data_IF_148623021533
#
_entry.id   IF_148623021533
#
_cell.length_a   1.000
_cell.length_b   1.000
_cell.length_c   1.000
_cell.angle_alpha   90.00
_cell.angle_beta   90.00
_cell.angle_gamma   90.00
#
_symmetry.space_group_name_H-M   'P 1'
#
loop_
_entity.id
_entity.type
_entity.pdbx_description
1 polymer ?
#
# COMPACT_ATOMS: atom_id res chain seq x y z
N UNK A 1 -5.74 3.57 38.34
CA UNK A 1 -6.18 2.71 37.23
C UNK A 1 -6.34 2.93 36.20
N UNK A 2 -5.36 2.53 34.71
CA UNK A 2 -5.20 2.93 33.84
C UNK A 2 -6.46 3.71 32.94
N UNK A 3 -5.92 4.84 32.05
CA UNK A 3 -6.45 5.37 31.31
C UNK A 3 -5.97 5.04 29.99
N UNK A 4 -6.44 3.61 29.38
CA UNK A 4 -5.96 3.25 27.97
C UNK A 4 -6.16 3.74 26.51
N UNK A 5 -5.16 4.85 26.54
CA UNK A 5 -5.82 6.03 25.48
C UNK A 5 -6.23 4.93 23.76
N UNK A 6 -7.41 5.79 24.09
CA UNK A 6 -7.87 5.03 22.44
C UNK A 6 -7.16 6.30 21.78
N UNK A 7 -6.16 5.74 20.89
CA UNK A 7 -5.77 6.31 19.68
C UNK A 7 -6.40 5.98 18.56
N UNK A 8 -7.55 7.47 18.06
CA UNK A 8 -7.85 7.72 17.10
C UNK A 8 -7.48 7.29 15.80
N UNK A 9 -7.91 6.76 14.49
CA UNK A 9 -7.07 6.40 13.41
C UNK A 9 -6.89 8.02 12.99
N UNK A 10 -7.35 8.84 13.03
CA UNK A 10 -6.99 10.43 12.74
C UNK A 10 -6.34 10.90 13.17
N UNK A 11 -5.30 10.64 14.62
CA UNK A 11 -4.17 11.36 15.44
C UNK A 11 -3.08 10.68 14.08
N UNK A 12 -3.23 8.83 14.47
CA UNK A 12 -1.89 8.09 13.53
C UNK A 12 -1.87 8.51 11.99
N UNK A 13 -3.27 8.94 11.32
CA UNK A 13 -2.76 9.62 9.59
C UNK A 13 -2.27 11.04 9.75
N UNK A 14 -2.81 11.88 10.77
CA UNK A 14 -1.93 12.87 11.06
C UNK A 14 -0.39 13.12 11.40
N UNK A 15 0.05 12.07 12.36
CA UNK A 15 1.24 12.00 12.45
C UNK A 15 2.22 11.08 11.71
N UNK A 16 1.77 10.67 10.57
CA UNK A 16 2.52 9.74 9.71
C UNK A 16 2.58 10.56 8.34
N UNK A 17 1.73 11.80 8.02
CA UNK A 17 1.78 12.77 7.20
C UNK A 17 2.87 13.51 7.87
N UNK A 18 2.75 14.07 9.11
CA UNK A 18 4.58 14.78 9.58
C UNK A 18 5.85 13.88 9.70
N UNK A 19 5.82 13.01 9.08
CA UNK A 19 6.67 12.28 8.97
C UNK A 19 7.28 12.46 7.35
N UNK A 20 6.00 11.97 6.92
CA UNK A 20 6.16 11.60 4.92
C UNK A 20 6.91 13.29 4.58
N UNK A 21 6.16 14.13 4.97
CA UNK A 21 6.84 15.50 4.56
C UNK A 21 8.14 16.01 4.96
N UNK A 22 8.96 15.18 5.70
CA UNK A 22 10.01 15.57 6.18
C UNK A 22 11.08 14.77 5.38
N UNK A 23 10.66 13.61 4.58
CA UNK A 23 11.32 12.40 3.95
C UNK A 23 11.47 12.91 2.68
N UNK A 24 12.57 11.91 1.80
CA UNK A 24 12.80 12.47 0.59
C UNK A 24 11.98 11.24 -0.65
N UNK A 25 11.72 11.26 -1.65
CA UNK A 25 10.99 10.92 -2.40
C UNK A 25 10.75 9.15 -2.46
N UNK A 26 12.02 8.54 -2.65
CA UNK A 26 12.30 7.16 -2.40
C UNK A 26 12.03 6.78 -0.77
N UNK A 27 11.99 7.39 0.09
CA UNK A 27 11.81 7.50 1.67
C UNK A 27 10.54 7.01 1.47
N UNK A 28 9.63 8.07 0.88
CA UNK A 28 8.28 8.29 1.25
C UNK A 28 7.91 6.80 0.81
N UNK A 29 8.47 6.48 -0.37
CA UNK A 29 7.40 5.31 -1.27
C UNK A 29 8.11 4.28 -0.61
N UNK A 30 9.17 3.99 0.21
CA UNK A 30 9.50 2.94 1.09
C UNK A 30 8.56 2.90 2.40
N UNK A 31 8.18 3.65 3.00
CA UNK A 31 7.18 4.22 4.05
C UNK A 31 6.10 3.38 3.84
N UNK A 32 5.51 4.74 2.96
CA UNK A 32 4.15 4.46 2.27
C UNK A 32 3.70 2.78 2.18
N UNK A 33 4.73 2.23 1.11
CA UNK A 33 4.74 0.35 0.94
C UNK A 33 4.79 -0.04 2.35
N UNK A 34 5.71 0.10 3.65
CA UNK A 34 5.15 -0.55 4.52
C UNK A 34 4.62 -0.28 5.43
N UNK A 35 3.88 0.88 5.18
CA UNK A 35 2.48 0.93 5.86
C UNK A 35 1.59 0.25 5.26
N UNK A 36 1.27 -0.20 4.76
CA UNK A 36 0.03 -0.60 3.55
C UNK A 36 0.16 -2.24 4.11
N UNK A 37 1.46 -2.76 3.48
CA UNK A 37 1.72 -4.32 3.24
C UNK A 37 2.30 -4.68 4.84
N UNK A 38 2.57 -3.70 6.04
CA UNK A 38 3.13 -4.06 7.18
C UNK A 38 4.82 -4.65 6.71
N UNK A 39 4.86 -5.61 6.01
CA UNK A 39 6.00 -5.78 5.81
C UNK A 39 6.35 -5.76 4.35
N UNK A 40 7.71 -6.12 4.16
CA UNK A 40 8.20 -6.36 2.55
C UNK A 40 9.93 -6.71 2.77
N UNK A 41 10.17 -7.39 1.43
CA UNK A 41 11.37 -8.26 1.52
C UNK A 41 12.69 -7.12 1.18
N UNK A 42 13.53 -7.15 1.24
CA UNK A 42 14.59 -5.86 0.81
C UNK A 42 14.36 -5.51 -0.94
N UNK A 43 14.63 -7.03 -1.31
CA UNK A 43 14.15 -7.02 -3.16
C UNK A 43 13.35 -6.47 -3.46
N UNK A 44 11.75 -6.79 -3.08
CA UNK A 44 10.87 -5.50 -3.04
C UNK A 44 11.03 -4.21 -2.89
N UNK A 45 11.53 -3.95 -1.89
CA UNK A 45 11.40 -2.09 -1.61
C UNK A 45 13.00 -1.54 -2.64
N UNK A 46 13.89 -2.19 -2.85
CA UNK A 46 14.92 -2.61 -4.09
C UNK A 46 14.01 -1.92 -5.10
N UNK A 47 13.28 -2.64 -5.87
CA UNK A 47 12.44 -2.39 -6.91
C UNK A 47 11.26 -1.50 -7.02
N UNK A 48 10.89 -1.31 -5.79
CA UNK A 48 10.10 -0.47 -5.59
C UNK A 48 10.71 0.87 -5.63
N UNK A 49 11.66 1.53 -5.43
CA UNK A 49 12.73 2.74 -5.72
C UNK A 49 13.66 3.05 -6.70
N UNK A 50 13.43 1.69 -7.45
CA UNK A 50 14.65 1.55 -8.65
C UNK A 50 15.95 1.54 -7.87
N UNK A 51 16.45 1.54 -6.57
CA UNK A 51 17.79 1.35 -6.44
C UNK A 51 18.61 0.52 -7.05
N UNK A 52 20.09 0.79 -7.12
CA UNK A 52 21.24 0.18 -7.70
C UNK A 52 21.55 -1.38 -7.00
N UNK A 53 21.12 -0.93 -5.52
CA UNK A 53 21.12 -2.37 -4.45
C UNK A 53 21.16 -2.74 -3.10
N UNK A 54 20.77 -3.02 -2.49
CA UNK A 54 20.34 -3.72 -1.51
C UNK A 54 20.59 -2.18 -0.08
N UNK A 55 22.17 -1.78 -0.47
CA UNK A 55 22.24 -0.78 0.61
C UNK A 55 21.88 0.50 1.08
N UNK A 56 21.40 0.63 -0.55
CA UNK A 56 20.38 2.20 -0.79
C UNK A 56 19.33 2.01 0.58
N UNK A 57 18.41 0.76 0.11
CA UNK A 57 17.04 0.60 0.39
C UNK A 57 17.55 0.38 2.14
N UNK A 58 18.76 0.30 2.93
CA UNK A 58 19.23 -0.08 4.41
C UNK A 58 18.99 1.22 4.70
N UNK A 59 20.42 1.66 3.95
CA UNK A 59 20.68 3.67 4.74
C UNK A 59 19.18 4.45 4.44
N UNK A 60 18.24 4.40 3.56
CA UNK A 60 16.66 4.48 3.76
C UNK A 60 15.91 4.35 4.89
N UNK A 61 16.20 2.83 5.17
CA UNK A 61 15.53 2.57 6.48
C UNK A 61 15.98 2.68 7.45
N UNK A 62 17.31 2.90 7.53
CA UNK A 62 18.11 3.15 9.01
C UNK A 62 18.35 4.53 9.14
N UNK A 63 19.36 4.96 8.08
CA UNK A 63 19.49 6.27 8.68
C UNK A 63 18.78 7.53 8.13
N UNK A 64 17.81 7.44 7.78
CA UNK A 64 16.47 8.19 6.94
C UNK A 64 15.12 8.40 7.28
N UNK A 65 14.73 6.96 7.73
CA UNK A 65 13.29 6.78 8.18
C UNK A 65 13.33 6.34 9.63
N UNK A 66 14.22 5.62 9.75
CA UNK A 66 13.96 5.66 11.49
C UNK A 66 14.66 6.92 12.29
N UNK A 67 15.53 7.81 11.72
CA UNK A 67 16.36 8.58 12.44
C UNK A 67 15.41 10.03 12.41
N UNK A 68 14.26 10.26 11.44
CA UNK A 68 13.79 10.97 11.21
C UNK A 68 12.55 11.15 12.32
N UNK A 69 11.86 9.53 12.33
CA UNK A 69 10.73 8.94 13.55
C UNK A 69 11.78 9.11 14.62
N UNK A 70 12.85 8.85 15.14
CA UNK A 70 13.63 8.82 16.12
C UNK A 70 12.97 10.19 16.60
N UNK A 71 13.29 11.10 15.72
CA UNK A 71 13.33 12.93 16.30
C UNK A 71 12.13 13.28 16.32
N UNK A 72 11.53 12.91 15.67
CA UNK A 72 9.75 13.19 16.41
C UNK A 72 8.86 12.57 16.90
N UNK A 73 9.14 11.33 16.88
CA UNK A 73 8.46 10.69 18.10
C UNK A 73 9.14 9.33 19.21
N UNK A 74 10.60 9.71 19.06
CA UNK A 74 11.37 9.14 20.67
C UNK A 74 11.46 7.55 20.23
N UNK A 75 10.83 7.16 18.84
CA UNK A 75 11.41 5.62 18.58
C UNK A 75 11.77 5.84 16.99
N UNK A 76 12.28 4.28 16.53
CA UNK A 76 12.07 3.79 15.09
C UNK A 76 10.91 3.39 15.05
N UNK A 77 10.36 3.06 13.65
CA UNK A 77 9.42 2.31 13.07
C UNK A 77 9.31 1.74 12.35
N UNK A 78 10.40 1.28 11.93
CA UNK A 78 10.76 0.36 11.02
C UNK A 78 11.67 -0.79 11.78
N UNK A 79 11.72 -2.35 11.66
CA UNK A 79 12.68 -2.84 11.60
C UNK A 79 12.87 -4.09 11.03
N UNK A 80 14.07 -5.24 11.57
CA UNK A 80 14.08 -6.06 10.49
C UNK A 80 14.16 -7.38 11.05
N UNK A 81 13.15 -7.79 10.90
CA UNK A 81 13.07 -9.41 11.84
C UNK A 81 12.81 -10.67 11.04
N UNK A 82 13.73 -11.53 11.53
CA UNK A 82 14.03 -13.22 10.74
C UNK A 82 12.84 -13.77 10.92
N UNK A 83 11.93 -13.53 11.63
CA UNK A 83 10.42 -14.60 11.33
C UNK A 83 9.80 -13.11 12.12
N UNK A 84 8.58 -13.25 12.10
CA UNK A 84 7.18 -12.54 12.61
C UNK A 84 6.16 -13.46 12.04
N UNK A 85 5.17 -13.91 12.90
CA UNK A 85 3.77 -13.98 12.16
C UNK A 85 3.08 -12.79 12.03
N UNK A 86 2.74 -12.54 10.90
CA UNK A 86 1.58 -11.40 10.44
C UNK A 86 0.11 -11.69 11.14
N UNK A 87 0.30 -10.16 11.66
CA UNK A 87 -1.19 -10.79 13.25
C UNK A 87 -2.53 -10.53 12.59
N UNK A 88 -2.69 -10.43 10.73
CA UNK A 88 -3.55 -10.19 10.52
C UNK A 88 -3.96 -11.43 9.44
N UNK A 89 -2.77 -12.14 8.63
CA UNK A 89 -3.42 -13.09 7.23
C UNK A 89 -2.78 -14.71 8.47
N UNK A 90 -2.13 -14.17 10.05
CA UNK A 90 -1.42 -15.62 10.70
C UNK A 90 -0.40 -16.06 10.00
N UNK A 91 0.11 -15.72 8.57
CA UNK A 91 1.29 -16.34 8.13
C UNK A 91 2.96 -16.30 8.50
N UNK A 92 3.39 -16.77 8.83
CA UNK A 92 4.65 -16.83 9.27
C UNK A 92 5.57 -16.19 7.79
N UNK A 93 6.03 -14.85 8.62
CA UNK A 93 7.17 -14.43 7.62
C UNK A 93 7.87 -13.98 7.95
N UNK A 94 9.20 -14.40 6.88
CA UNK A 94 10.63 -14.65 7.38
C UNK A 94 11.40 -13.90 6.44
N UNK A 95 12.40 -13.09 7.19
CA UNK A 95 13.39 -12.04 6.63
C UNK A 95 13.09 -10.83 6.12
N UNK A 96 12.07 -10.49 7.14
CA UNK A 96 11.60 -8.89 6.37
C UNK A 96 11.34 -8.19 6.92
N UNK A 97 11.18 -6.61 6.50
CA UNK A 97 11.23 -5.58 6.98
C UNK A 97 9.90 -4.99 7.19
N UNK A 98 9.41 -4.41 8.98
CA UNK A 98 8.10 -4.76 9.07
C UNK A 98 8.08 -3.05 9.86
N UNK A 99 6.99 -2.69 9.77
CA UNK A 99 5.74 -1.19 10.07
C UNK A 99 6.12 -2.15 11.78
N UNK A 100 6.79 -0.90 12.79
CA UNK A 100 7.14 -1.63 13.85
C UNK A 100 5.30 -0.71 14.60
N UNK A 101 4.54 0.15 14.08
CA UNK A 101 3.57 0.47 14.46
C UNK A 101 2.54 -0.11 14.74
N UNK A 102 2.84 -1.20 15.05
CA UNK A 102 1.10 -2.04 14.92
C UNK A 102 -0.51 -1.47 15.56
N UNK A 103 -0.12 -0.06 15.94
CA UNK A 103 -1.68 0.15 16.23
C UNK A 103 -2.04 1.38 15.24
N UNK A 104 -1.66 1.17 14.13
CA UNK A 104 -1.31 2.13 13.01
C UNK A 104 -1.99 1.62 11.88
N UNK A 105 -1.81 0.71 11.43
CA UNK A 105 -2.60 -0.36 10.43
C UNK A 105 -3.34 0.04 10.64
N UNK A 106 -3.99 0.53 9.14
CA UNK A 106 -5.58 0.66 8.63
C UNK A 106 -5.96 -0.98 8.45
N UNK A 107 -7.18 -1.39 9.16
CA UNK A 107 -7.92 -2.50 8.87
C UNK A 107 -8.71 -1.86 7.68
N UNK A 108 -8.21 -2.72 6.68
CA UNK A 108 -8.96 -2.05 5.48
C UNK A 108 -10.09 -2.89 5.51
N UNK A 109 -10.82 -1.73 6.12
CA UNK A 109 -12.96 -2.33 6.14
C UNK A 109 -13.23 -1.46 4.77
N UNK A 110 -12.86 -1.52 3.29
CA UNK A 110 -13.09 -0.66 2.11
C UNK A 110 -12.09 -0.83 1.29
N UNK A 111 -12.67 -1.42 -0.02
CA UNK A 111 -11.93 -1.22 -1.26
C UNK A 111 -11.71 -0.08 -2.08
N UNK A 112 -11.78 0.60 -1.08
CA UNK A 112 -11.15 2.28 -2.03
C UNK A 112 -9.39 2.62 -1.97
N UNK A 113 -8.63 2.52 -3.28
CA UNK A 113 -7.25 2.73 -3.05
C UNK A 113 -6.96 4.37 -2.23
N UNK A 114 -5.81 4.13 -1.22
CA UNK A 114 -5.41 5.61 -1.11
C UNK A 114 -4.24 6.09 -1.86
N UNK A 115 -4.71 7.09 -1.80
CA UNK A 115 -3.85 8.40 -2.60
C UNK A 115 -3.29 9.11 -1.99
N UNK A 116 -2.35 9.46 -1.82
CA UNK A 116 -1.56 10.72 -1.37
C UNK A 116 -0.73 11.66 -2.18
N UNK A 117 -0.70 13.11 -2.70
CA UNK A 117 0.07 13.83 -3.30
C UNK A 117 1.06 14.54 -2.51
N UNK A 118 2.30 14.72 -2.47
CA UNK A 118 3.25 15.39 -2.05
C UNK A 118 3.63 16.57 -3.13
N UNK A 119 3.61 17.77 -2.86
CA UNK A 119 3.68 19.05 -3.30
C UNK A 119 5.39 19.38 -2.88
N UNK A 120 6.18 19.37 -3.92
CA UNK A 120 7.44 19.87 -3.38
C UNK A 120 7.98 21.56 -4.35
N UNK A 121 9.21 21.59 -4.00
CA UNK A 121 9.42 22.95 -4.40
C UNK A 121 9.35 23.11 -6.01
N UNK A 122 9.73 22.18 -6.58
CA UNK A 122 10.18 21.59 -8.05
C UNK A 122 9.53 20.85 -8.70
N UNK A 123 8.71 20.07 -7.95
CA UNK A 123 7.82 18.73 -8.45
C UNK A 123 6.45 18.51 -7.65
N UNK A 124 5.49 17.63 -8.32
CA UNK A 124 4.06 17.09 -7.39
C UNK A 124 4.69 15.60 -7.83
N UNK A 125 4.21 15.16 -6.27
CA UNK A 125 4.45 13.19 -6.41
C UNK A 125 3.02 12.82 -5.95
N UNK A 126 2.46 11.98 -6.71
CA UNK A 126 1.26 11.16 -6.45
C UNK A 126 1.68 9.78 -6.27
N UNK A 127 1.70 9.38 -4.75
CA UNK A 127 1.75 8.23 -4.58
C UNK A 127 0.49 7.30 -4.62
N UNK A 128 -0.09 5.75 -5.87
CA UNK A 128 -1.75 5.64 -5.24
C UNK A 128 -0.87 4.02 -4.79
N UNK A 129 -1.34 3.79 -4.20
CA UNK A 129 -1.96 2.18 -4.29
C UNK A 129 -2.88 1.55 -4.96
N UNK A 130 -3.29 0.55 -5.67
CA UNK A 130 -3.64 0.61 -6.58
C UNK A 130 -4.36 -1.05 -6.31
N UNK A 131 -5.77 -1.36 -6.71
CA UNK A 131 -6.45 -2.35 -6.06
C UNK A 131 -6.34 -3.80 -7.09
N UNK A 132 -5.53 -3.49 -8.24
CA UNK A 132 -5.42 -4.50 -9.36
C UNK A 132 -4.03 -3.89 -10.08
N UNK A 133 -3.26 -5.34 -10.47
CA UNK A 133 -2.51 -4.97 -11.31
C UNK A 133 -2.67 -4.31 -13.01
N UNK A 134 -1.79 -3.64 -13.18
CA UNK A 134 -2.20 -2.27 -14.00
C UNK A 134 -0.89 -2.74 -15.01
N UNK A 135 -1.31 -1.98 -16.39
CA UNK A 135 -0.28 -2.27 -17.87
C UNK A 135 0.55 -0.39 -17.67
N UNK A 136 1.96 -0.57 -17.67
CA UNK A 136 2.36 0.16 -17.31
C UNK A 136 3.13 1.18 -18.38
N UNK A 137 2.91 0.29 -19.77
CA UNK A 137 3.70 0.74 -21.09
C UNK A 137 2.84 1.74 -21.99
N UNK A 138 1.57 2.09 -21.48
CA UNK A 138 0.84 3.26 -22.51
C UNK A 138 -0.35 3.56 -21.60
N UNK A 139 0.61 4.41 -20.42
CA UNK A 139 -0.29 5.30 -19.41
C UNK A 139 -0.84 6.60 -20.16
N UNK A 140 -2.17 6.98 -19.89
CA UNK A 140 -2.78 8.11 -20.27
C UNK A 140 -2.74 9.12 -19.12
N UNK A 141 -1.96 9.94 -19.30
CA UNK A 141 -1.74 11.03 -18.29
C UNK A 141 -2.20 12.30 -18.87
N UNK A 142 -3.30 12.89 -18.33
CA UNK A 142 -3.42 14.39 -18.77
C UNK A 142 -4.15 15.42 -17.70
N UNK A 143 -3.31 16.75 -17.83
CA UNK A 143 -3.84 17.61 -16.89
C UNK A 143 -4.52 19.23 -17.75
N UNK A 144 -5.89 18.84 -17.37
CA UNK A 144 -6.42 20.24 -17.50
C UNK A 144 -7.03 20.74 -16.78
N UNK A 145 -7.14 22.14 -16.83
CA UNK A 145 -7.54 23.38 -15.73
C UNK A 145 -7.94 22.53 -13.88
N UNK A 146 -6.06 22.91 -13.33
CA UNK A 146 -5.83 22.53 -12.58
C UNK A 146 -6.76 20.68 -11.83
N UNK A 147 -7.00 19.73 -12.69
CA UNK A 147 -7.05 18.60 -12.93
C UNK A 147 -5.91 17.58 -13.73
N UNK A 148 -5.28 16.63 -12.63
CA UNK A 148 -4.24 15.55 -13.06
C UNK A 148 -5.67 14.10 -13.05
N UNK A 149 -5.45 14.14 -14.61
CA UNK A 149 -5.94 12.30 -14.89
C UNK A 149 -4.88 11.57 -14.98
N UNK A 150 -5.06 10.35 -14.26
CA UNK A 150 -3.99 9.44 -14.59
C UNK A 150 -4.87 8.19 -15.28
N UNK A 151 -4.77 7.64 -16.18
CA UNK A 151 -5.53 6.28 -16.56
C UNK A 151 -4.38 5.06 -16.89
N UNK A 152 -4.26 4.23 -16.32
CA UNK A 152 -3.59 2.83 -16.58
C UNK A 152 -4.57 1.61 -16.78
N UNK A 153 -4.81 1.01 -17.70
CA UNK A 153 -5.40 -0.18 -18.23
C UNK A 153 -4.57 -1.44 -17.23
N UNK A 154 -5.29 -2.40 -16.97
CA UNK A 154 -5.46 -3.50 -16.36
C UNK A 154 -4.75 -4.26 -16.94
N UNK A 155 -3.72 -5.29 -16.18
CA UNK A 155 -3.19 -6.32 -16.04
C UNK A 155 -3.75 -7.23 -17.57
N UNK A 156 -3.37 -8.00 -18.36
CA UNK A 156 -3.60 -8.90 -18.97
C UNK A 156 -4.46 -10.24 -18.13
N UNK A 157 -3.39 -11.00 -17.67
CA UNK A 157 -3.92 -11.48 -16.35
C UNK A 157 -4.95 -11.35 -15.72
N UNK A 158 -5.28 -9.81 -14.93
CA UNK A 158 -6.92 -9.43 -14.52
C UNK A 158 -8.03 -9.10 -15.62
N UNK A 159 -7.91 -8.56 -17.00
CA UNK A 159 -8.31 -8.91 -17.68
C UNK A 159 -9.09 -10.79 -17.61
N UNK A 160 -8.37 -11.64 -18.22
CA UNK A 160 -8.45 -13.02 -17.85
C UNK A 160 -9.35 -13.64 -16.92
N UNK A 161 -9.34 -12.59 -15.79
CA UNK A 161 -9.72 -13.24 -14.31
C UNK A 161 -11.53 -12.73 -14.58
N UNK A 162 -11.93 -11.51 -14.93
CA UNK A 162 -13.18 -11.11 -15.45
C UNK A 162 -13.72 -11.77 -16.27
N UNK A 163 -12.99 -12.46 -17.01
CA UNK A 163 -14.23 -12.98 -17.99
C UNK A 163 -14.46 -14.32 -17.63
N UNK A 164 -13.20 -14.81 -17.05
CA UNK A 164 -13.80 -16.52 -16.48
C UNK A 164 -15.32 -16.10 -15.19
N UNK A 165 -14.76 -15.32 -14.48
CA UNK A 165 -15.89 -14.75 -13.53
C UNK A 165 -17.42 -14.51 -14.87
N UNK A 166 -17.39 -13.62 -15.45
CA UNK A 166 -18.61 -13.23 -16.00
C UNK A 166 -19.01 -14.97 -16.86
N UNK A 167 -18.27 -15.86 -17.12
CA UNK A 167 -18.50 -16.49 -17.63
C UNK A 167 -19.58 -17.83 -17.12
N UNK A 168 -19.17 -18.00 -15.66
CA UNK A 168 -19.74 -18.88 -14.53
C UNK A 168 -20.68 -18.16 -14.05
N UNK A 169 -20.75 -16.73 -14.00
CA UNK A 169 -22.27 -16.41 -13.74
C UNK A 169 -23.49 -16.16 -14.62
N UNK A 170 -23.52 -16.16 -15.99
CA UNK A 170 -24.19 -16.71 -17.02
C UNK A 170 -24.53 -18.16 -17.04
N UNK A 171 -23.78 -18.83 -16.80
CA UNK A 171 -24.70 -20.63 -16.35
C UNK A 171 -25.91 -20.73 -15.29
N UNK A 172 -25.39 -20.00 -14.29
CA UNK A 172 -26.51 -19.81 -12.86
C UNK A 172 -27.47 -19.45 -13.04
N UNK A 173 -27.81 -18.17 -13.89
CA UNK A 173 -28.79 -18.02 -14.33
C UNK A 173 -30.14 -18.41 -15.14
N UNK A 174 -29.71 -19.76 -15.97
CA UNK A 174 -30.50 -20.11 -17.15
C UNK A 174 -31.20 -21.91 -16.29
N UNK A 175 -30.57 -22.08 -14.50
CA UNK A 175 -30.71 -23.59 -14.56
C UNK A 175 -32.10 -22.99 -13.29
N UNK A 176 -32.73 -21.79 -13.05
CA UNK A 176 -33.93 -21.28 -11.89
C UNK A 176 -35.26 -20.87 -12.75
N UNK A 177 -35.20 -21.10 -14.16
CA UNK A 177 -36.30 -21.08 -14.88
C UNK A 177 -36.78 -22.48 -15.91
N UNK A 178 -36.89 -23.62 -14.96
CA UNK A 178 -37.36 -24.57 -15.49
C UNK A 178 -37.91 -25.83 -14.11
N UNK A 179 -38.90 -24.94 -13.20
CA UNK A 179 -39.60 -26.26 -12.54
C UNK A 179 -40.27 -25.58 -11.63
N UNK A 180 -41.30 -25.43 -12.53
CA UNK A 180 -42.97 -25.06 -12.14
C UNK A 180 -43.80 -25.16 -13.25
N UNK A 181 -44.17 -26.70 -13.66
CA UNK A 181 -45.50 -26.52 -14.25
C UNK A 181 -45.41 -28.05 -14.40
N UNK A 182 -45.68 -28.40 -13.15
CA UNK A 182 -46.67 -29.80 -13.03
C UNK A 182 -47.55 -30.12 -11.89
N UNK A 183 -48.36 -29.98 -12.20
CA UNK A 183 -49.50 -30.09 -10.84
C UNK A 183 -50.95 -29.85 -11.50
#
# INVERSE_FOLDING_TARGET
>A
MDAGAVVTKSKIKGDLAELLEVLDEKSRAILWHLWWHRHAEISELRNLIDAPGDFEVLHRLKEVINEKAQRLWGKPIVGFEQSKTDPVTGEKVLFSWWFLNEESVPISGGNKPLVDVFNEKDSVTVIAELPTSVNLSQPEIRYKNGVLKIRLRKSEAEAERRYKTKAKGEGKSKSKIKNQNDR
#
